data_IF_549808738421
#
_entry.id   IF_549808738421
#
_cell.length_a   1.000
_cell.length_b   1.000
_cell.length_c   1.000
_cell.angle_alpha   90.00
_cell.angle_beta   90.00
_cell.angle_gamma   90.00
#
_symmetry.space_group_name_H-M   'P 1'
#
loop_
_entity.id
_entity.type
_entity.pdbx_description
1 polymer ?
#
# COMPACT_ATOMS: atom_id res chain seq x y z
N UNK A 1 -20.26 -12.74 -56.71
CA UNK A 1 -20.35 -12.99 -54.88
C UNK A 1 -19.16 -13.21 -54.27
N UNK A 2 -18.33 -12.00 -53.40
CA UNK A 2 -16.92 -12.32 -53.26
C UNK A 2 -17.29 -11.24 -51.93
N UNK A 3 -17.37 -12.31 -50.59
CA UNK A 3 -17.97 -11.52 -49.55
C UNK A 3 -16.37 -11.25 -48.77
N UNK A 4 -16.08 -10.06 -48.26
CA UNK A 4 -15.10 -9.30 -48.10
C UNK A 4 -15.46 -9.24 -46.53
N UNK A 5 -14.73 -10.22 -45.79
CA UNK A 5 -14.32 -10.04 -44.39
C UNK A 5 -13.75 -9.26 -44.00
N UNK A 6 -14.26 -8.47 -43.37
CA UNK A 6 -13.79 -7.18 -42.24
C UNK A 6 -12.66 -7.70 -41.38
N UNK A 7 -11.64 -8.18 -41.36
CA UNK A 7 -10.83 -7.84 -40.45
C UNK A 7 -10.39 -6.63 -39.66
N UNK A 8 -10.95 -6.44 -38.02
CA UNK A 8 -10.46 -5.64 -37.48
C UNK A 8 -9.25 -5.95 -36.64
N UNK A 9 -8.57 -5.55 -37.26
CA UNK A 9 -6.86 -5.62 -37.12
C UNK A 9 -6.57 -4.56 -35.42
N UNK A 10 -6.43 -6.00 -34.32
CA UNK A 10 -6.33 -5.56 -32.92
C UNK A 10 -4.83 -4.96 -33.41
N UNK A 11 -4.68 -3.68 -32.94
CA UNK A 11 -4.15 -2.63 -32.85
C UNK A 11 -3.33 -2.75 -31.93
N UNK A 12 -2.08 -3.53 -31.92
CA UNK A 12 -1.16 -3.66 -30.92
C UNK A 12 -0.50 -2.11 -30.20
N UNK A 13 -0.58 -1.53 -29.43
CA UNK A 13 -0.14 -0.44 -28.81
C UNK A 13 1.08 -0.40 -28.31
N UNK A 14 2.26 -0.18 -28.78
CA UNK A 14 3.17 0.40 -28.50
C UNK A 14 4.00 0.64 -26.68
N UNK A 15 4.54 0.53 -25.74
CA UNK A 15 4.87 -0.09 -25.30
C UNK A 15 5.72 1.49 -24.09
N UNK A 16 5.01 2.31 -24.70
CA UNK A 16 5.09 4.16 -24.40
C UNK A 16 4.36 4.73 -24.34
N UNK A 17 3.29 4.73 -24.05
CA UNK A 17 1.57 5.07 -24.09
C UNK A 17 1.43 5.71 -22.66
N UNK A 18 2.38 6.90 -22.20
CA UNK A 18 1.79 7.58 -20.99
C UNK A 18 0.38 7.67 -20.62
N UNK A 19 -0.13 6.84 -19.94
CA UNK A 19 -1.50 7.30 -19.22
C UNK A 19 -1.90 8.20 -19.18
N UNK A 20 -2.88 9.45 -19.64
CA UNK A 20 -2.94 10.80 -19.83
C UNK A 20 -4.29 10.74 -18.68
N UNK A 21 -4.67 11.73 -17.86
CA UNK A 21 -4.99 12.55 -17.39
C UNK A 21 -6.52 11.99 -17.44
N UNK A 22 -7.62 11.53 -16.89
CA UNK A 22 -9.05 11.46 -17.01
C UNK A 22 -9.83 12.27 -16.31
N UNK A 23 -10.57 13.42 -17.02
CA UNK A 23 -11.72 14.21 -16.04
C UNK A 23 -13.34 13.44 -16.40
N UNK A 24 -13.78 13.78 -15.76
CA UNK A 24 -15.33 13.38 -15.55
C UNK A 24 -15.75 14.06 -14.57
N UNK A 25 -17.33 14.82 -14.60
CA UNK A 25 -18.22 15.51 -14.65
C UNK A 25 -17.30 16.71 -13.86
N UNK A 26 -16.47 17.04 -14.38
CA UNK A 26 -15.45 18.46 -13.95
C UNK A 26 -14.23 18.17 -12.75
N UNK A 27 -14.05 17.10 -12.75
CA UNK A 27 -13.23 16.25 -11.61
C UNK A 27 -12.32 15.57 -12.41
N UNK A 28 -10.61 15.42 -11.61
CA UNK A 28 -9.89 14.68 -11.94
C UNK A 28 -10.06 13.38 -11.75
N UNK A 29 -10.12 11.72 -12.08
CA UNK A 29 -10.51 10.66 -12.06
C UNK A 29 -8.97 9.75 -11.92
N UNK A 30 -8.98 8.80 -10.86
CA UNK A 30 -7.74 8.09 -11.32
C UNK A 30 -7.72 7.15 -12.59
N UNK A 31 -6.85 7.41 -13.60
CA UNK A 31 -6.54 7.44 -14.91
C UNK A 31 -5.98 5.67 -15.15
N UNK A 32 -5.02 5.20 -13.73
CA UNK A 32 -4.63 3.74 -13.59
C UNK A 32 -5.55 2.87 -13.87
N UNK A 33 -6.35 2.56 -13.49
CA UNK A 33 -7.80 2.11 -13.10
C UNK A 33 -8.68 2.66 -14.00
N UNK A 34 -9.47 1.86 -15.01
CA UNK A 34 -10.61 2.77 -15.29
C UNK A 34 -12.04 1.52 -14.60
N UNK A 35 -11.73 0.98 -13.70
CA UNK A 35 -12.58 0.77 -12.65
C UNK A 35 -12.54 1.06 -11.32
N UNK A 36 -11.70 2.19 -11.38
CA UNK A 36 -11.80 2.71 -9.87
C UNK A 36 -12.84 3.54 -9.49
N UNK A 37 -13.25 3.21 -8.77
CA UNK A 37 -15.02 3.77 -8.07
C UNK A 37 -14.60 4.16 -6.76
N UNK A 38 -15.09 5.42 -6.69
CA UNK A 38 -14.88 5.72 -4.99
C UNK A 38 -15.91 5.24 -4.66
N UNK A 39 -16.04 4.48 -3.21
CA UNK A 39 -16.88 3.98 -2.68
C UNK A 39 -18.54 4.78 -2.55
N UNK A 40 -19.36 4.14 -2.89
CA UNK A 40 -20.57 5.33 -2.63
C UNK A 40 -20.91 5.37 -1.00
N UNK A 41 -21.96 6.06 -1.09
CA UNK A 41 -22.71 6.70 0.37
C UNK A 41 -23.38 5.12 1.52
N UNK A 42 -23.54 4.54 0.81
CA UNK A 42 -24.05 3.26 1.07
C UNK A 42 -22.99 1.89 1.44
N UNK A 43 -22.41 2.15 0.64
CA UNK A 43 -21.26 1.29 0.78
C UNK A 43 -20.48 1.71 1.98
N UNK A 44 -20.37 2.73 2.32
CA UNK A 44 -19.28 3.45 3.61
C UNK A 44 -20.05 3.12 4.39
N UNK A 45 -21.68 3.59 4.30
CA UNK A 45 -22.21 2.97 5.73
C UNK A 45 -22.54 1.52 6.26
N UNK A 46 -22.99 0.76 4.62
CA UNK A 46 -22.24 -0.89 4.87
C UNK A 46 -21.31 -1.30 5.66
N UNK A 47 -19.78 -0.91 5.41
CA UNK A 47 -18.44 -0.63 5.69
C UNK A 47 -18.88 -0.67 7.13
N UNK A 48 -19.50 0.20 7.50
CA UNK A 48 -19.28 0.86 9.46
C UNK A 48 -20.20 -0.20 10.30
N UNK A 49 -21.05 -0.91 9.32
CA UNK A 49 -22.40 -1.46 10.16
C UNK A 49 -21.67 -3.30 10.02
N UNK A 50 -21.67 -3.52 9.17
CA UNK A 50 -20.91 -5.30 8.77
C UNK A 50 -19.56 -5.54 9.00
N UNK A 51 -18.92 -4.36 9.15
CA UNK A 51 -16.71 -4.55 8.92
C UNK A 51 -16.94 -4.55 11.15
N UNK A 52 -16.61 -6.38 10.93
CA UNK A 52 -16.25 -6.92 12.07
C UNK A 52 -14.82 -6.51 12.90
N UNK A 53 -15.34 -5.94 13.84
CA UNK A 53 -14.24 -5.33 14.88
C UNK A 53 -13.14 -6.38 15.48
N UNK A 54 -11.90 -6.52 14.62
CA UNK A 54 -11.21 -7.39 15.16
C UNK A 54 -9.94 -6.82 15.34
N UNK A 55 -10.04 -5.81 15.93
CA UNK A 55 -8.89 -5.06 16.71
C UNK A 55 -8.52 -5.43 18.37
N UNK A 56 -9.40 -6.22 18.77
CA UNK A 56 -9.07 -6.66 20.28
C UNK A 56 -8.48 -5.86 20.57
N UNK A 57 -8.24 -4.92 20.68
CA UNK A 57 -6.71 -3.95 21.16
C UNK A 57 -7.23 -4.25 22.53
N UNK A 58 -6.50 -4.02 23.72
CA UNK A 58 -7.00 -3.69 24.81
C UNK A 58 -6.80 -2.56 25.43
N UNK A 59 -8.32 -1.39 25.97
CA UNK A 59 -8.47 -0.33 25.92
C UNK A 59 -7.44 0.48 27.50
N UNK A 60 -7.04 -0.93 28.48
CA UNK A 60 -6.08 -0.15 29.34
C UNK A 60 -5.09 -0.11 28.89
N UNK A 61 -4.31 1.00 28.93
CA UNK A 61 -2.59 1.01 28.39
C UNK A 61 -1.64 -0.14 29.14
N UNK A 62 -1.95 -0.45 30.64
CA UNK A 62 -1.27 -1.51 31.26
C UNK A 62 -1.06 -2.97 30.24
N UNK A 63 -2.76 -3.20 29.56
CA UNK A 63 -2.59 -4.26 28.99
C UNK A 63 -1.85 -4.29 27.76
N UNK A 64 -2.23 -2.95 27.42
CA UNK A 64 -1.49 -3.03 25.93
C UNK A 64 0.40 -3.11 25.83
N UNK A 65 1.11 -2.53 26.75
CA UNK A 65 2.36 -2.45 26.87
C UNK A 65 2.42 -3.76 27.70
N UNK A 66 1.75 -4.86 28.01
CA UNK A 66 2.07 -5.98 28.15
C UNK A 66 1.72 -6.74 26.76
N UNK A 67 0.71 -6.74 26.36
CA UNK A 67 0.74 -7.90 24.74
C UNK A 67 1.58 -7.06 23.49
N UNK A 68 1.64 -5.96 23.77
CA UNK A 68 2.47 -5.10 22.42
C UNK A 68 3.26 -4.24 23.33
N UNK A 69 4.77 -4.34 23.86
CA UNK A 69 5.76 -3.87 24.76
C UNK A 69 6.36 -3.26 23.04
N UNK A 70 6.67 -2.02 23.05
CA UNK A 70 7.20 -1.26 22.38
C UNK A 70 8.79 -1.20 22.83
N UNK A 71 9.59 -1.63 21.92
CA UNK A 71 11.12 -1.93 21.76
C UNK A 71 11.45 -0.45 21.77
N UNK A 72 12.37 0.36 22.70
CA UNK A 72 13.11 1.60 22.25
C UNK A 72 14.69 0.64 21.69
N UNK A 73 14.61 0.91 20.35
CA UNK A 73 16.48 1.09 20.28
C UNK A 73 17.31 2.40 20.36
N UNK A 74 17.38 2.63 21.44
CA UNK A 74 18.54 3.78 22.04
C UNK A 74 19.65 4.08 21.50
N UNK A 75 20.47 2.91 21.25
CA UNK A 75 21.85 2.98 20.71
C UNK A 75 22.28 2.79 19.28
N UNK A 76 22.95 3.60 18.54
CA UNK A 76 23.51 3.31 17.04
C UNK A 76 23.51 1.88 17.22
N UNK A 77 24.43 1.70 18.09
CA UNK A 77 25.26 0.16 17.81
C UNK A 77 23.78 -1.11 17.84
N UNK A 78 22.86 -0.40 17.93
CA UNK A 78 21.69 -1.41 17.87
C UNK A 78 21.09 -1.31 16.60
N UNK A 79 20.96 -0.41 16.64
CA UNK A 79 20.19 0.31 14.66
C UNK A 79 20.86 -0.22 13.67
N UNK A 80 22.31 0.26 13.94
CA UNK A 80 22.97 -0.16 12.58
C UNK A 80 24.15 -1.56 13.07
N UNK A 81 23.88 -2.70 11.86
CA UNK A 81 24.86 -3.80 11.65
C UNK A 81 26.33 -3.57 11.01
N UNK A 82 27.49 -3.53 11.68
CA UNK A 82 28.70 -3.21 10.82
C UNK A 82 28.95 -4.95 9.95
N UNK A 83 28.68 -5.68 10.38
CA UNK A 83 28.81 -7.17 9.41
C UNK A 83 27.93 -7.15 8.58
N UNK A 84 28.52 -7.76 7.61
CA UNK A 84 27.40 -8.41 6.34
C UNK A 84 26.11 -9.46 6.65
N UNK A 85 25.38 -8.64 5.85
CA UNK A 85 24.03 -9.83 6.38
C UNK A 85 22.82 -8.58 6.17
N UNK A 86 21.61 -9.42 6.63
CA UNK A 86 20.17 -8.87 6.69
C UNK A 86 20.24 -8.47 8.32
N UNK A 87 18.80 -7.40 8.71
CA UNK A 87 18.85 -7.02 9.74
C UNK A 87 17.40 -6.35 9.08
N UNK A 88 16.19 -6.94 9.74
CA UNK A 88 14.84 -6.24 10.24
C UNK A 88 14.55 -5.61 10.95
N UNK A 89 13.59 -4.26 11.24
CA UNK A 89 13.18 -3.83 12.57
C UNK A 89 11.93 -3.27 11.96
N UNK A 90 11.07 -4.05 12.46
CA UNK A 90 9.51 -3.24 12.54
C UNK A 90 9.65 -2.12 13.69
N UNK A 91 8.79 -1.20 12.58
CA UNK A 91 8.81 0.29 13.59
C UNK A 91 7.44 0.52 13.81
N UNK A 92 5.98 -0.03 12.93
CA UNK A 92 4.70 -0.49 13.32
C UNK A 92 4.08 -0.37 11.55
N UNK A 93 2.82 -0.36 12.04
CA UNK A 93 2.04 -0.72 10.48
C UNK A 93 2.67 -1.48 9.46
N UNK A 94 3.12 -0.72 8.59
CA UNK A 94 3.87 -1.02 6.92
C UNK A 94 5.17 -0.51 7.41
N UNK A 95 5.40 0.22 8.65
CA UNK A 95 6.71 1.38 8.12
C UNK A 95 7.91 0.27 8.73
N UNK A 96 8.83 -0.46 8.15
CA UNK A 96 9.60 -1.38 8.34
C UNK A 96 11.24 -0.62 7.86
N UNK A 97 12.22 -0.85 8.53
CA UNK A 97 13.80 -0.44 8.61
C UNK A 97 14.68 -1.68 8.03
N UNK A 98 15.20 -1.76 6.70
CA UNK A 98 15.71 -2.78 6.80
C UNK A 98 17.24 -2.33 6.17
N UNK A 99 18.51 -3.04 6.90
CA UNK A 99 19.54 -3.08 6.58
C UNK A 99 20.13 -4.65 5.81
N UNK A 100 20.55 -4.31 4.60
CA UNK A 100 21.03 -4.95 4.09
C UNK A 100 22.59 -4.88 3.33
N UNK A 101 23.71 -5.73 3.85
CA UNK A 101 25.09 -5.42 3.87
C UNK A 101 25.22 -3.80 3.87
N UNK A 102 25.85 -2.67 2.94
CA UNK A 102 25.77 -1.58 3.27
C UNK A 102 24.79 -0.63 2.90
N UNK A 103 23.53 -1.18 2.18
CA UNK A 103 22.12 -0.31 2.07
C UNK A 103 21.32 -0.74 3.51
N UNK A 104 20.54 0.82 3.45
CA UNK A 104 19.83 1.08 4.79
C UNK A 104 18.45 1.36 4.20
N UNK A 105 17.44 0.86 4.23
CA UNK A 105 16.07 0.94 3.12
C UNK A 105 15.18 1.41 4.65
N UNK A 106 13.92 2.26 4.10
CA UNK A 106 12.78 2.74 4.93
C UNK A 106 11.72 2.39 4.01
N UNK A 107 10.86 1.78 4.91
CA UNK A 107 9.57 1.59 3.69
C UNK A 107 8.70 1.70 4.40
N UNK A 108 7.64 2.32 3.57
CA UNK A 108 6.57 3.26 3.83
C UNK A 108 6.65 4.14 5.20
N UNK A 109 7.43 5.14 5.52
CA UNK A 109 7.87 5.86 7.14
C UNK A 109 6.94 6.37 7.13
N UNK A 110 5.78 6.03 8.09
CA UNK A 110 4.78 6.81 9.01
C UNK A 110 5.36 6.95 10.23
N UNK A 111 5.24 8.34 11.14
CA UNK A 111 6.04 8.32 12.34
C UNK A 111 5.32 8.88 13.26
#
# INVERSE_FOLDING_TARGET
MIVATTITTSTDKSSNELIKSRKENGRFINSFNPKFKLPDLGHALSWKTSAPDNTRLPFAKTELDKILPVIQHKKSKELYRTTPGLRFIWIGHASCFIQMNNFRFLVDPVF
#
